data_IF_724959425424
#
_entry.id   IF_724959425424
#
_cell.length_a   1.000
_cell.length_b   1.000
_cell.length_c   1.000
_cell.angle_alpha   90.00
_cell.angle_beta   90.00
_cell.angle_gamma   90.00
#
_symmetry.space_group_name_H-M   'P 1'
#
loop_
_entity.id
_entity.type
_entity.pdbx_description
1 polymer ?
#
# COMPACT_ATOMS: atom_id res chain seq x y z
N UNK A 1 -5.79 -6.04 16.35
CA UNK A 1 -5.85 -4.45 15.68
C UNK A 1 -4.57 -5.29 13.97
N UNK A 2 -4.24 -4.61 13.58
CA UNK A 2 -3.15 -4.85 12.47
C UNK A 2 -1.46 -5.16 12.90
N UNK A 3 -1.65 -5.15 14.43
CA UNK A 3 0.06 -4.86 14.53
C UNK A 3 0.80 -3.72 15.08
N UNK A 4 1.84 -3.88 15.39
CA UNK A 4 2.71 -3.02 15.60
C UNK A 4 3.41 -2.27 13.81
N UNK A 5 3.16 -0.64 13.39
CA UNK A 5 3.46 -0.67 11.83
C UNK A 5 4.95 -0.97 11.80
N UNK A 6 5.40 -1.65 10.70
CA UNK A 6 6.61 -1.56 9.31
C UNK A 6 7.50 -2.46 10.35
N UNK A 7 7.02 -3.44 10.77
CA UNK A 7 8.07 -4.37 10.92
C UNK A 7 9.15 -4.85 9.80
N UNK A 8 9.97 -5.81 10.55
CA UNK A 8 10.53 -6.46 9.50
C UNK A 8 10.14 -8.11 8.86
N UNK A 9 9.09 -7.69 8.08
CA UNK A 9 8.37 -9.45 7.77
C UNK A 9 8.98 -10.11 6.97
N UNK A 10 10.05 -9.57 6.15
CA UNK A 10 10.58 -10.49 5.05
C UNK A 10 11.97 -11.22 5.78
N UNK A 11 12.28 -10.71 6.47
CA UNK A 11 13.75 -10.81 7.45
C UNK A 11 15.17 -10.44 6.75
N UNK A 12 14.92 -9.34 6.02
CA UNK A 12 15.75 -8.56 5.52
C UNK A 12 16.90 -7.91 6.44
N UNK A 13 16.62 -7.62 7.42
CA UNK A 13 16.89 -6.57 8.72
C UNK A 13 16.41 -4.92 8.27
N UNK A 14 15.57 -4.69 7.55
CA UNK A 14 15.23 -3.31 7.34
C UNK A 14 13.61 -3.56 7.71
N UNK A 15 13.04 -2.11 8.24
CA UNK A 15 11.68 -2.42 8.54
C UNK A 15 10.56 -2.14 7.18
N UNK A 16 9.26 -2.64 6.88
CA UNK A 16 8.93 -2.54 5.70
C UNK A 16 8.46 -1.19 5.33
N UNK A 17 8.68 -0.08 6.31
CA UNK A 17 8.61 1.45 5.22
C UNK A 17 9.78 1.81 4.39
N UNK A 18 10.65 1.06 5.23
CA UNK A 18 12.23 1.80 4.74
C UNK A 18 12.48 0.59 3.03
N UNK A 19 11.61 -0.38 3.03
CA UNK A 19 12.07 -0.94 1.75
C UNK A 19 11.08 -0.54 0.80
N UNK A 20 9.91 0.02 1.41
CA UNK A 20 8.52 0.83 0.46
C UNK A 20 9.50 2.04 -0.17
N UNK A 21 10.12 2.60 0.45
CA UNK A 21 11.01 4.20 0.60
C UNK A 21 12.17 3.58 -0.20
N UNK A 22 12.45 2.95 -0.37
CA UNK A 22 13.65 2.16 -0.84
C UNK A 22 13.60 1.79 -2.68
N UNK A 23 12.69 1.13 -2.64
CA UNK A 23 11.43 0.76 -3.33
C UNK A 23 11.13 1.52 -4.94
N UNK A 24 10.27 2.04 -4.21
CA UNK A 24 9.64 3.61 -4.88
C UNK A 24 10.14 4.73 -4.97
N UNK A 25 11.36 5.54 -4.02
CA UNK A 25 12.06 7.03 -4.58
C UNK A 25 13.60 6.11 -5.22
N UNK A 26 13.51 7.38 -6.44
CA UNK A 26 15.08 7.61 -6.95
C UNK A 26 16.06 8.40 -6.02
N UNK A 27 17.43 8.04 -6.23
CA UNK A 27 18.55 8.75 -5.76
C UNK A 27 18.49 8.50 -3.81
N UNK A 28 17.67 7.78 -3.63
CA UNK A 28 18.00 6.95 -2.55
C UNK A 28 19.53 7.39 -1.44
N UNK A 29 18.93 7.77 -0.69
CA UNK A 29 20.73 8.10 0.84
C UNK A 29 20.10 7.48 1.80
N UNK A 30 20.81 6.52 2.34
CA UNK A 30 20.71 5.47 3.38
C UNK A 30 21.75 5.74 4.47
N UNK A 31 20.83 5.92 6.17
CA UNK A 31 21.86 5.80 7.10
C UNK A 31 23.10 5.16 7.38
N UNK A 32 24.00 4.82 8.49
CA UNK A 32 24.66 3.96 8.51
C UNK A 32 23.97 2.45 8.72
N UNK A 33 22.75 3.17 9.20
CA UNK A 33 22.69 1.54 9.71
C UNK A 33 22.06 0.51 7.85
N UNK A 34 22.51 1.23 7.20
CA UNK A 34 22.11 0.51 5.84
C UNK A 34 20.69 0.19 5.65
N UNK A 35 19.96 0.64 6.11
CA UNK A 35 18.24 0.54 6.30
C UNK A 35 17.43 2.05 6.22
N UNK A 36 17.54 2.84 6.95
CA UNK A 36 16.78 3.80 7.02
C UNK A 36 16.99 4.90 5.94
N UNK A 37 16.01 5.27 4.92
CA UNK A 37 16.20 6.10 3.77
C UNK A 37 15.80 7.32 4.61
N UNK A 38 17.08 8.08 4.14
CA UNK A 38 16.88 9.20 4.63
C UNK A 38 16.60 10.57 3.88
N UNK A 39 17.00 10.19 2.64
CA UNK A 39 16.21 11.03 1.35
C UNK A 39 16.04 9.82 -0.10
N UNK A 40 15.45 10.73 -0.62
CA UNK A 40 15.11 10.82 -2.11
C UNK A 40 13.99 11.21 -2.80
N UNK A 41 13.92 11.01 -4.11
CA UNK A 41 13.14 11.54 -4.91
C UNK A 41 11.33 10.64 -5.08
N UNK A 42 10.66 11.02 -5.09
CA UNK A 42 9.31 10.48 -5.48
C UNK A 42 9.41 10.97 -6.87
N UNK A 43 9.60 10.68 -7.84
CA UNK A 43 9.07 10.65 -9.35
C UNK A 43 7.96 10.38 -9.77
N UNK A 44 7.35 11.48 -10.18
CA UNK A 44 5.67 10.83 -10.80
C UNK A 44 5.11 10.23 -9.67
N UNK A 45 4.68 10.76 -8.96
CA UNK A 45 3.74 10.03 -7.65
C UNK A 45 2.67 9.56 -8.45
N UNK A 46 2.22 8.56 -7.74
CA UNK A 46 1.04 7.26 -8.63
C UNK A 46 -0.45 8.33 -8.08
N UNK A 47 -0.58 9.11 -7.16
CA UNK A 47 -1.28 9.84 -6.49
C UNK A 47 -1.83 11.05 -7.42
N UNK A 48 -1.18 11.90 -7.41
CA UNK A 48 -0.54 13.53 -8.14
C UNK A 48 -0.39 13.66 -9.28
N UNK A 49 0.82 12.67 -9.33
CA UNK A 49 2.12 12.80 -11.21
C UNK A 49 2.85 13.89 -10.43
N UNK A 50 2.71 14.09 -8.93
CA UNK A 50 3.93 15.27 -9.01
C UNK A 50 5.16 14.39 -9.05
N UNK A 51 6.67 15.32 -8.63
CA UNK A 51 7.85 15.33 -7.74
C UNK A 51 7.54 15.80 -6.96
N UNK A 52 7.96 14.64 -6.37
CA UNK A 52 8.45 15.11 -4.31
C UNK A 52 9.81 14.70 -3.93
N UNK A 53 10.65 15.76 -3.31
CA UNK A 53 11.33 15.71 -2.31
C UNK A 53 11.13 14.81 -1.06
N UNK A 54 11.27 13.41 -0.65
CA UNK A 54 10.95 13.04 0.02
C UNK A 54 12.71 12.89 1.35
N UNK A 55 12.58 14.02 2.56
CA UNK A 55 13.34 14.09 3.39
C UNK A 55 12.65 13.69 4.75
N UNK A 56 13.98 12.56 5.55
CA UNK A 56 12.84 11.90 6.91
C UNK A 56 13.02 13.52 8.01
N UNK A 57 11.99 13.46 8.39
CA UNK A 57 11.80 14.21 9.91
C UNK A 57 11.60 15.70 9.00
N UNK A 58 11.87 15.89 7.19
CA UNK A 58 11.09 17.17 6.94
C UNK A 58 9.76 17.24 7.05
N UNK A 59 8.97 17.96 6.18
CA UNK A 59 7.48 18.12 6.35
C UNK A 59 7.10 16.95 5.54
N UNK A 60 6.28 16.07 6.28
CA UNK A 60 5.19 15.26 5.76
C UNK A 60 5.15 15.29 4.20
N UNK A 61 6.40 15.03 3.15
CA UNK A 61 5.61 15.24 2.14
C UNK A 61 5.30 13.76 1.42
N UNK A 62 5.78 12.65 2.15
CA UNK A 62 5.35 11.37 1.35
C UNK A 62 5.09 10.61 2.68
N UNK A 63 3.76 9.53 2.39
CA UNK A 63 3.87 9.05 3.45
C UNK A 63 3.60 7.25 2.47
N UNK A 64 3.55 6.09 3.45
CA UNK A 64 3.38 4.97 2.79
C UNK A 64 1.61 4.71 2.34
N UNK A 65 1.31 4.64 1.64
CA UNK A 65 -0.30 4.03 1.34
C UNK A 65 -0.56 2.27 1.61
N UNK A 66 -0.97 2.13 1.87
CA UNK A 66 -2.26 1.16 1.78
C UNK A 66 -3.16 1.22 0.91
N UNK A 67 -2.70 0.66 -0.15
CA UNK A 67 -3.94 0.30 -1.32
C UNK A 67 -5.00 0.10 -1.50
N UNK A 68 -5.23 -1.11 -0.54
CA UNK A 68 -6.68 -1.45 0.19
C UNK A 68 -6.40 -0.78 1.86
N UNK A 69 -7.40 0.28 1.94
CA UNK A 69 -6.84 0.80 3.37
C UNK A 69 -7.41 -0.02 4.31
N UNK A 70 -6.39 -0.44 5.32
CA UNK A 70 -6.81 -1.14 6.70
C UNK A 70 -8.29 -1.28 7.07
N UNK A 71 -8.63 -0.12 7.67
CA UNK A 71 -10.02 0.17 8.12
C UNK A 71 -10.98 -0.21 7.13
N UNK A 72 -11.21 0.23 5.72
CA UNK A 72 -11.62 -0.36 4.52
C UNK A 72 -11.49 -2.22 4.44
N UNK A 73 -10.28 -2.91 4.56
CA UNK A 73 -10.38 -4.29 4.52
C UNK A 73 -10.78 -4.21 5.83
N UNK A 74 -10.65 -4.51 7.27
CA UNK A 74 -11.25 -4.65 8.93
C UNK A 74 -12.64 -4.63 8.15
N UNK A 75 -13.48 -4.06 7.39
CA UNK A 75 -14.75 -3.80 7.70
C UNK A 75 -15.27 -5.31 6.78
N UNK A 76 -14.21 -5.26 5.32
CA UNK A 76 -14.29 -6.30 4.52
C UNK A 76 -13.85 -7.80 4.69
N UNK A 77 -13.73 -8.06 6.10
CA UNK A 77 -13.65 -9.11 6.74
C UNK A 77 -12.01 -9.73 7.34
N UNK A 78 -11.50 -8.63 6.94
CA UNK A 78 -10.12 -8.87 8.04
C UNK A 78 -10.23 -9.06 9.38
N UNK A 79 -11.26 -8.51 10.17
CA UNK A 79 -11.79 -8.52 11.25
C UNK A 79 -12.13 -9.94 12.07
N UNK A 80 -12.08 -11.38 10.69
CA UNK A 80 -12.17 -12.07 11.61
C UNK A 80 -10.71 -13.09 11.41
N UNK A 81 -10.28 -12.49 11.02
CA UNK A 81 -8.83 -13.23 10.65
C UNK A 81 -8.03 -13.27 11.42
N UNK A 82 -6.87 -14.54 11.55
CA UNK A 82 -5.86 -14.82 12.64
C UNK A 82 -5.26 -13.36 12.71
N UNK A 83 -4.44 -12.48 13.72
CA UNK A 83 -3.32 -11.46 13.75
C UNK A 83 -2.28 -11.94 12.71
N UNK A 84 -1.76 -13.19 12.20
CA UNK A 84 -0.77 -12.74 11.93
C UNK A 84 -1.12 -13.12 10.15
N UNK A 85 -2.48 -13.02 9.57
CA UNK A 85 -2.91 -12.30 8.37
C UNK A 85 -3.01 -10.92 8.21
N UNK A 86 -3.76 -10.42 9.39
CA UNK A 86 -3.95 -8.86 9.26
C UNK A 86 -2.30 -8.43 9.20
N UNK A 87 -1.66 -8.73 9.88
CA UNK A 87 -0.21 -8.41 9.78
C UNK A 87 0.23 -8.46 8.52
N UNK A 88 0.51 -9.68 7.81
CA UNK A 88 0.75 -10.21 6.52
C UNK A 88 0.32 -9.04 5.12
N UNK A 89 -0.99 -8.90 6.04
CA UNK A 89 -1.80 -7.78 4.60
C UNK A 89 -1.58 -6.20 4.83
N UNK A 90 -1.21 -5.91 5.90
CA UNK A 90 -0.30 -4.40 6.42
C UNK A 90 0.87 -3.99 6.07
N UNK A 91 1.85 -5.42 5.81
CA UNK A 91 3.01 -5.33 5.38
C UNK A 91 3.56 -5.80 3.92
N UNK A 92 2.63 -6.22 3.43
CA UNK A 92 3.11 -7.21 2.16
C UNK A 92 3.02 -5.67 0.74
N UNK A 93 4.23 -6.04 -0.10
CA UNK A 93 4.64 -4.81 -0.61
C UNK A 93 3.94 -4.78 -1.92
N UNK A 94 2.52 -5.60 -2.16
CA UNK A 94 1.57 -5.56 -2.87
C UNK A 94 0.53 -4.81 -2.49
N UNK A 95 0.72 -4.27 -1.71
CA UNK A 95 -0.50 -3.37 -0.74
C UNK A 95 -0.16 -2.37 -0.32
N UNK A 96 1.07 -1.92 -0.64
CA UNK A 96 1.69 -0.62 -0.19
C UNK A 96 3.07 0.09 -1.19
N UNK A 97 2.89 1.37 -0.88
CA UNK A 97 3.37 2.19 -1.89
C UNK A 97 3.79 3.77 -1.55
N UNK A 98 4.36 4.26 -1.90
CA UNK A 98 4.87 5.79 -1.37
C UNK A 98 4.30 6.66 -2.52
N UNK A 99 3.37 7.73 -2.04
CA UNK A 99 2.77 8.52 -2.19
C UNK A 99 2.88 9.93 -1.97
N UNK A 100 2.10 10.83 -2.32
CA UNK A 100 2.18 12.14 -1.84
C UNK A 100 1.02 12.02 -0.12
N UNK A 101 1.29 12.76 0.67
CA UNK A 101 0.66 12.60 1.98
C UNK A 101 -0.74 13.34 1.82
N UNK A 102 -0.67 14.48 1.15
CA UNK A 102 -1.57 15.08 1.30
C UNK A 102 -2.77 14.41 0.65
N UNK A 103 -2.79 13.47 -0.63
CA UNK A 103 -3.34 12.89 -1.32
C UNK A 103 -3.95 11.67 -0.46
N UNK A 104 -2.62 10.61 0.20
CA UNK A 104 -3.34 9.70 0.74
C UNK A 104 -4.25 10.06 2.14
N UNK A 105 -3.79 11.24 2.83
CA UNK A 105 -4.91 11.10 3.67
C UNK A 105 -5.82 12.01 3.70
N UNK A 106 -6.63 13.12 1.97
CA UNK A 106 -7.33 12.88 1.11
C UNK A 106 -8.53 11.85 1.32
N UNK A 107 -7.64 10.35 0.96
CA UNK A 107 -7.75 9.41 0.83
C UNK A 107 -8.45 8.37 1.72
N UNK A 108 -8.18 8.47 2.63
CA UNK A 108 -8.36 8.23 4.08
C UNK A 108 -8.92 6.14 3.94
N UNK A 109 -9.88 5.74 4.28
CA UNK A 109 -10.27 4.79 4.30
C UNK A 109 -11.34 4.25 3.03
N UNK A 110 -11.18 5.37 2.16
CA UNK A 110 -12.06 5.50 0.79
C UNK A 110 -11.83 3.93 0.36
N UNK A 111 -12.73 3.37 -0.20
CA UNK A 111 -12.40 1.95 -1.39
C UNK A 111 -12.54 2.78 -2.96
N UNK A 112 -12.15 2.15 -3.71
CA UNK A 112 -12.06 2.48 -5.39
C UNK A 112 -13.07 3.26 -6.04
N UNK A 113 -14.71 2.97 -4.73
CA UNK A 113 -16.15 3.62 -5.40
C UNK A 113 -16.45 4.88 -5.15
N UNK A 114 -15.08 5.55 -3.88
CA UNK A 114 -15.62 6.55 -3.46
C UNK A 114 -14.18 7.86 -3.57
N UNK A 115 -13.02 7.09 -3.49
CA UNK A 115 -12.26 7.34 -4.00
C UNK A 115 -11.04 7.25 -5.30
N UNK A 116 -10.70 7.70 -6.03
CA UNK A 116 -9.46 7.93 -6.77
C UNK A 116 -8.28 8.36 -6.64
N UNK A 117 -7.24 8.30 -7.24
CA UNK A 117 -6.13 9.28 -8.16
C UNK A 117 -6.47 10.20 -8.94
N UNK A 118 -6.14 11.27 -8.23
CA UNK A 118 -6.07 12.76 -9.36
C UNK A 118 -5.16 12.73 -10.54
N UNK A 119 -4.09 11.58 -10.13
CA UNK A 119 -3.39 11.24 -11.70
C UNK A 119 -3.57 9.93 -12.31
N UNK A 120 -4.60 10.22 -13.27
CA UNK A 120 -5.75 9.74 -14.10
C UNK A 120 -4.91 8.50 -15.05
N UNK A 121 -3.76 8.57 -15.68
CA UNK A 121 -2.98 7.52 -15.91
C UNK A 121 -2.40 6.22 -15.03
N UNK A 122 -2.65 6.47 -13.44
CA UNK A 122 -2.47 5.81 -12.52
C UNK A 122 -3.42 4.74 -12.12
N UNK A 123 -5.15 5.25 -12.40
CA UNK A 123 -6.21 5.18 -12.50
C UNK A 123 -6.25 3.37 -12.70
N UNK A 124 -5.65 2.81 -13.82
CA UNK A 124 -5.81 1.72 -14.28
C UNK A 124 -4.90 0.65 -13.07
N UNK A 125 -4.00 1.08 -13.15
CA UNK A 125 -2.36 0.28 -12.19
C UNK A 125 -3.53 -0.01 -10.45
N UNK A 126 -4.07 1.71 -10.00
CA UNK A 126 -4.48 1.60 -8.97
C UNK A 126 -6.15 0.66 -8.94
N UNK A 127 -6.92 0.43 -9.58
CA UNK A 127 -7.73 -0.50 -9.45
C UNK A 127 -7.38 -2.16 -9.98
N UNK A 128 -6.36 -2.19 -10.51
CA UNK A 128 -5.99 -3.57 -10.40
C UNK A 128 -5.14 -4.01 -9.62
N UNK A 129 -4.63 -2.92 -8.85
CA UNK A 129 -3.58 -3.27 -7.96
C UNK A 129 -4.48 -4.07 -6.71
N UNK A 130 -6.26 -2.93 -5.82
CA UNK A 130 -6.66 -3.19 -5.27
C UNK A 130 -7.89 -4.16 -5.50
N UNK A 131 -7.72 -4.68 -6.73
CA UNK A 131 -8.06 -6.38 -6.96
C UNK A 131 -7.23 -7.43 -6.82
N UNK A 132 -6.03 -7.13 -7.11
CA UNK A 132 -4.97 -8.15 -6.74
C UNK A 132 -5.03 -8.38 -5.23
N UNK A 133 -4.62 -7.04 -4.07
CA UNK A 133 -4.88 -7.72 -3.31
C UNK A 133 -6.01 -8.13 -2.46
N UNK A 134 -7.63 -7.52 -2.67
CA UNK A 134 -8.61 -8.29 -2.15
C UNK A 134 -8.92 -9.72 -2.55
N UNK A 135 -7.86 -10.01 -3.84
CA UNK A 135 -8.07 -11.73 -4.30
C UNK A 135 -7.37 -12.26 -3.74
N UNK A 136 -5.90 -11.99 -3.78
CA UNK A 136 -4.85 -12.49 -2.54
C UNK A 136 -4.95 -12.74 -1.41
N UNK A 137 -5.97 -11.57 -0.23
CA UNK A 137 -6.38 -11.98 1.12
C UNK A 137 -7.90 -11.87 1.16
N UNK A 138 -8.36 -12.03 0.30
CA UNK A 138 -10.04 -13.07 0.44
C UNK A 138 -10.76 -11.80 1.13
N UNK A 139 -10.56 -10.47 0.94
CA UNK A 139 -11.51 -9.16 0.97
C UNK A 139 -12.76 -9.38 0.48
N UNK A 140 -14.26 -9.04 0.58
CA UNK A 140 -15.02 -8.85 0.20
C UNK A 140 -15.40 -7.49 -0.34
N UNK A 141 -15.93 -7.34 -1.52
CA UNK A 141 -16.02 -5.99 -2.37
C UNK A 141 -17.73 -5.62 -2.14
N UNK A 142 -17.99 -4.43 -1.69
CA UNK A 142 -19.49 -3.82 -2.36
C UNK A 142 -20.01 -4.09 -3.29
N UNK A 143 -20.83 -3.99 -4.23
CA UNK A 143 -21.50 -3.76 -5.26
C UNK A 143 -21.04 -2.59 -5.88
N UNK A 144 -21.09 -1.42 -5.09
CA UNK A 144 -20.85 0.19 -5.49
C UNK A 144 -19.35 0.03 -6.20
N UNK A 145 -18.19 -0.91 -5.21
CA UNK A 145 -16.96 -1.04 -5.21
C UNK A 145 -16.10 -1.76 -6.75
N UNK A 146 -17.35 -2.89 -7.09
CA UNK A 146 -17.08 -3.80 -7.71
C UNK A 146 -17.54 -2.99 -9.36
N UNK A 147 -18.96 -2.47 -8.81
CA UNK A 147 -18.46 -1.37 -10.60
C UNK A 147 -18.03 -0.57 -11.04
N UNK A 148 -17.29 0.09 -9.65
CA UNK A 148 -16.34 1.10 -10.04
C UNK A 148 -14.88 0.55 -10.39
N UNK A 149 -14.76 -0.39 -9.90
CA UNK A 149 -13.34 -1.58 -10.25
C UNK A 149 -13.78 -1.53 -11.86
N UNK A 150 -15.05 -2.73 -11.94
CA UNK A 150 -15.11 -3.06 -13.51
C UNK A 150 -15.19 -2.19 -14.43
N UNK A 151 -15.68 -0.98 -14.20
CA UNK A 151 -15.57 0.29 -15.21
C UNK A 151 -14.29 0.39 -15.30
N UNK A 152 -13.32 1.35 -14.44
CA UNK A 152 -12.57 1.66 -14.57
C UNK A 152 -11.51 0.62 -15.48
N UNK A 153 -11.33 -0.67 -15.33
CA UNK A 153 -10.50 -1.64 -15.94
C UNK A 153 -11.17 -1.99 -17.09
N UNK A 154 -12.24 -1.96 -17.80
CA UNK A 154 -13.10 -2.20 -18.64
C UNK A 154 -12.73 -0.96 -19.62
N UNK A 155 -12.26 -0.12 -18.81
CA UNK A 155 -11.61 0.99 -20.25
C UNK A 155 -9.97 1.32 -20.02
N UNK A 156 -9.56 -0.40 -19.67
CA UNK A 156 -7.99 -0.41 -19.81
C UNK A 156 -7.53 -1.94 -20.03
N UNK A 157 -8.53 -2.87 -20.97
CA UNK A 157 -8.21 -4.23 -20.76
C UNK A 157 -7.06 -4.86 -20.70
N UNK A 158 -5.78 -4.54 -21.07
CA UNK A 158 -4.54 -4.90 -21.50
C UNK A 158 -4.24 -5.00 -19.87
N UNK A 159 -4.28 -4.36 -18.89
CA UNK A 159 -4.16 -3.81 -17.49
C UNK A 159 -3.73 -5.52 -16.59
N UNK A 160 -2.53 -6.43 -16.60
CA UNK A 160 -2.57 -7.51 -15.82
C UNK A 160 -2.69 -6.79 -14.31
N UNK A 161 -2.99 -7.69 -13.78
CA UNK A 161 -3.03 -7.59 -12.08
C UNK A 161 -1.19 -7.83 -11.48
N UNK A 162 -1.31 -7.12 -10.86
CA UNK A 162 -0.04 -7.38 -10.20
C UNK A 162 0.27 -8.87 -8.95
N UNK A 163 1.08 -9.11 -9.33
CA UNK A 163 1.35 -10.64 -8.49
C UNK A 163 2.43 -9.91 -7.18
N UNK A 164 2.11 -10.81 -6.13
CA UNK A 164 2.65 -10.84 -5.00
C UNK A 164 3.40 -11.90 -4.27
N UNK A 165 4.27 -12.35 -4.11
CA UNK A 165 5.16 -13.60 -3.61
C UNK A 165 4.84 -13.74 -2.48
N UNK A 166 4.57 -12.70 -1.88
CA UNK A 166 4.36 -12.65 -0.04
C UNK A 166 3.47 -13.14 0.74
N UNK A 167 4.25 -14.24 1.40
CA UNK A 167 2.87 -15.43 2.18
C UNK A 167 1.74 -14.30 2.79
N UNK A 168 0.17 -14.70 2.64
CA UNK A 168 -0.86 -14.13 3.50
C UNK A 168 -0.99 -14.45 4.80
N UNK A 169 0.67 -14.71 5.52
CA UNK A 169 0.24 -14.95 6.93
C UNK A 169 1.86 -14.76 7.13
N UNK A 170 1.95 -13.67 8.83
CA UNK A 170 3.12 -12.95 8.86
C UNK A 170 3.83 -14.06 9.77
N UNK A 171 5.03 -14.02 9.68
CA UNK A 171 5.91 -14.71 10.57
C UNK A 171 5.49 -14.72 11.85
N UNK A 172 5.38 -15.81 12.89
CA UNK A 172 5.10 -16.24 14.44
C UNK A 172 5.79 -15.39 15.50
N UNK A 173 7.02 -14.49 15.25
CA UNK A 173 7.77 -13.64 15.87
C UNK A 173 6.80 -12.01 16.09
N UNK A 174 6.44 -11.94 14.88
CA UNK A 174 5.04 -10.97 14.60
C UNK A 174 3.78 -11.26 15.53
N UNK A 175 3.59 -10.62 16.58
CA UNK A 175 2.06 -10.71 17.52
C UNK A 175 1.36 -9.74 16.85
N UNK A 176 0.32 -9.14 16.63
CA UNK A 176 -0.77 -7.98 16.87
C UNK A 176 -1.71 -8.52 17.73
N UNK A 177 -2.08 -7.75 18.87
CA UNK A 177 -3.29 -7.58 20.02
C UNK A 177 -4.43 -7.73 19.27
N UNK A 178 -5.16 -8.65 20.21
CA UNK A 178 -6.35 -8.93 19.60
C UNK A 178 -7.05 -7.99 19.45
#
# INVERSE_FOLDING_TARGET
>A
MFGSPWPDVDGNDCGTRDDILARDLDDVTRDEDGCTVESGTLTEDPFTGATIDFVRGGPSEVDIDHLVALSDAWQKGARTWEPAKRIALANDPLNLLAVDAGANRQKGDADAATWLPSHQPYRCTYAAAQVAVKQKYELWVTEAEKQALARILGDCPDTELPQGDTPTTAPPEFSAPD
#
